data_IF_001753237122
#
_entry.id   IF_001753237122
#
_cell.length_a   1.000
_cell.length_b   1.000
_cell.length_c   1.000
_cell.angle_alpha   90.00
_cell.angle_beta   90.00
_cell.angle_gamma   90.00
#
_symmetry.space_group_name_H-M   'P 1'
#
loop_
_entity.id
_entity.type
_entity.pdbx_description
1 polymer ?
#
# COMPACT_ATOMS: atom_id res chain seq x y z
N UNK A 1 -48.72 -14.62 59.03
CA UNK A 1 -47.75 -15.14 58.45
C UNK A 1 -47.88 -14.51 57.06
N UNK A 2 -46.57 -13.28 57.02
CA UNK A 2 -46.02 -13.10 55.87
C UNK A 2 -45.02 -13.69 55.19
N UNK A 3 -45.08 -14.15 54.04
CA UNK A 3 -43.93 -14.82 53.33
C UNK A 3 -43.38 -14.02 52.69
N UNK A 4 -41.68 -13.45 52.63
CA UNK A 4 -40.80 -12.84 51.97
C UNK A 4 -40.33 -13.81 51.22
N UNK A 5 -40.50 -13.53 49.47
CA UNK A 5 -40.04 -13.97 48.38
C UNK A 5 -38.84 -12.91 48.50
N UNK A 6 -37.37 -13.89 48.42
CA UNK A 6 -36.07 -13.32 47.71
C UNK A 6 -36.05 -13.17 46.50
N UNK A 7 -36.19 -12.26 45.80
CA UNK A 7 -35.33 -12.30 44.18
C UNK A 7 -33.76 -12.07 44.64
N UNK A 8 -33.37 -13.10 43.86
CA UNK A 8 -31.74 -13.25 43.32
C UNK A 8 -31.51 -12.86 42.33
N UNK A 9 -30.71 -11.75 41.46
CA UNK A 9 -30.41 -10.85 40.99
C UNK A 9 -29.43 -11.64 40.17
N UNK A 10 -29.30 -12.21 39.40
CA UNK A 10 -27.72 -13.17 39.11
C UNK A 10 -27.02 -11.87 37.71
N UNK A 11 -26.26 -11.36 38.64
CA UNK A 11 -25.23 -10.72 37.37
C UNK A 11 -24.75 -11.24 36.37
N UNK A 12 -24.94 -11.32 35.20
CA UNK A 12 -24.18 -11.89 34.07
C UNK A 12 -23.06 -10.72 34.23
N UNK A 13 -21.61 -11.67 34.55
CA UNK A 13 -20.49 -10.84 33.92
C UNK A 13 -19.88 -11.18 32.52
N UNK A 14 -20.55 -10.38 31.67
CA UNK A 14 -20.30 -10.72 30.30
C UNK A 14 -18.36 -10.96 30.32
N UNK A 15 -17.91 -11.63 30.30
CA UNK A 15 -16.30 -11.95 29.62
C UNK A 15 -16.42 -11.29 28.46
N UNK A 16 -15.92 -9.90 28.21
CA UNK A 16 -15.40 -9.42 27.04
C UNK A 16 -13.76 -10.21 26.78
N UNK A 17 -13.83 -10.93 25.96
CA UNK A 17 -12.64 -11.78 25.37
C UNK A 17 -11.52 -11.03 24.84
N UNK A 18 -10.79 -10.22 25.53
CA UNK A 18 -9.78 -9.25 24.76
C UNK A 18 -9.03 -10.11 24.17
N UNK A 19 -9.52 -10.08 22.49
CA UNK A 19 -8.26 -10.98 22.24
C UNK A 19 -7.01 -10.15 22.38
N UNK A 20 -5.45 -10.69 22.28
CA UNK A 20 -4.43 -10.04 22.43
C UNK A 20 -4.37 -9.87 20.89
N UNK A 21 -4.03 -8.64 20.70
CA UNK A 21 -3.52 -8.38 19.18
C UNK A 21 -2.02 -9.28 19.35
N UNK A 22 -1.81 -9.86 18.18
CA UNK A 22 -0.68 -10.46 17.69
C UNK A 22 0.03 -9.51 17.28
N UNK A 23 1.57 -9.61 17.43
CA UNK A 23 2.83 -9.14 16.89
C UNK A 23 3.82 -9.67 16.20
N UNK A 24 3.36 -9.85 14.92
CA UNK A 24 4.18 -10.85 14.15
C UNK A 24 5.60 -10.06 14.20
N UNK A 25 6.30 -11.23 14.22
CA UNK A 25 8.00 -10.96 14.11
C UNK A 25 8.40 -10.59 12.61
N UNK A 26 8.90 -9.82 12.53
CA UNK A 26 9.77 -9.56 11.33
C UNK A 26 11.35 -9.33 11.22
N UNK A 27 11.66 -9.52 9.69
CA UNK A 27 13.04 -9.16 9.58
C UNK A 27 13.84 -7.97 8.95
N UNK A 28 14.46 -7.96 8.43
CA UNK A 28 14.86 -6.89 7.26
C UNK A 28 15.47 -7.83 6.48
N UNK A 29 15.09 -7.04 5.12
CA UNK A 29 15.84 -7.64 3.73
C UNK A 29 16.86 -7.51 3.83
N UNK A 30 17.94 -6.05 3.89
CA UNK A 30 19.00 -5.88 4.74
C UNK A 30 19.54 -4.90 6.02
N UNK A 31 20.51 -4.97 6.47
CA UNK A 31 20.59 -4.88 7.85
C UNK A 31 20.62 -3.02 7.57
N UNK A 32 20.37 -2.25 8.57
CA UNK A 32 20.47 -0.47 8.36
C UNK A 32 22.06 -0.52 7.95
N UNK A 33 22.44 0.32 7.02
CA UNK A 33 24.10 0.85 6.88
C UNK A 33 24.71 -0.15 6.27
N UNK A 34 23.97 -1.30 5.91
CA UNK A 34 24.86 -1.78 4.89
C UNK A 34 25.32 -1.93 3.36
N UNK A 35 24.36 -1.47 3.03
CA UNK A 35 24.25 -0.74 1.31
C UNK A 35 24.50 0.75 1.18
N UNK A 36 25.07 0.84 0.01
CA UNK A 36 25.58 1.90 -0.62
C UNK A 36 25.10 3.11 -0.53
N UNK A 37 23.41 2.96 0.13
CA UNK A 37 22.92 4.19 0.26
C UNK A 37 21.95 4.42 1.77
N UNK A 38 21.65 5.11 2.03
CA UNK A 38 21.94 5.53 3.70
C UNK A 38 19.88 5.59 3.97
N UNK A 39 19.21 5.84 2.98
CA UNK A 39 17.43 5.64 3.11
C UNK A 39 17.24 5.45 1.92
N UNK A 40 15.76 4.48 2.08
CA UNK A 40 15.15 3.91 1.03
C UNK A 40 13.81 4.16 1.69
N UNK A 41 12.67 3.45 0.45
CA UNK A 41 11.18 4.33 0.52
C UNK A 41 10.47 3.42 -0.25
N UNK A 42 9.15 2.96 -0.06
CA UNK A 42 8.00 2.54 -1.17
C UNK A 42 8.56 1.18 -1.60
N UNK A 43 8.53 0.41 -0.86
CA UNK A 43 8.38 -1.49 -0.94
C UNK A 43 7.79 -1.58 -1.69
N UNK A 44 7.72 -2.81 -2.67
CA UNK A 44 6.67 -3.57 -3.35
C UNK A 44 7.04 -5.04 -2.92
N UNK A 45 5.76 -5.82 -3.03
CA UNK A 45 6.73 -7.93 -3.20
C UNK A 45 5.88 -8.08 -4.43
N UNK A 46 6.61 -9.29 -4.22
CA UNK A 46 6.07 -10.22 -5.28
C UNK A 46 6.04 -12.22 -4.75
N UNK A 47 5.30 -12.99 -5.10
CA UNK A 47 5.73 -14.23 -4.59
C UNK A 47 6.03 -14.36 -6.08
N UNK A 48 7.07 -15.20 -6.10
CA UNK A 48 7.46 -16.14 -7.81
C UNK A 48 6.87 -17.89 -7.50
N UNK A 49 6.77 -18.51 -8.95
CA UNK A 49 5.93 -19.40 -8.72
C UNK A 49 6.57 -21.00 -8.28
N UNK A 50 8.32 -20.66 -7.68
CA UNK A 50 9.00 -21.57 -6.74
C UNK A 50 8.93 -21.07 -5.85
N UNK A 51 7.94 -20.31 -4.81
CA UNK A 51 7.85 -19.98 -3.63
C UNK A 51 9.21 -18.80 -3.28
N UNK A 52 9.90 -18.05 -3.83
CA UNK A 52 10.48 -17.03 -3.64
C UNK A 52 10.09 -16.16 -3.58
N UNK A 53 10.32 -14.94 -2.84
CA UNK A 53 10.26 -13.45 -3.25
C UNK A 53 10.81 -12.67 -3.78
N UNK A 54 10.19 -11.58 -4.69
CA UNK A 54 10.80 -10.40 -4.56
C UNK A 54 10.19 -9.06 -4.17
N UNK A 55 10.89 -8.54 -3.40
CA UNK A 55 10.99 -7.36 -3.15
C UNK A 55 12.05 -6.14 -3.77
N UNK A 56 10.67 -5.01 -4.07
CA UNK A 56 11.76 -4.05 -4.83
C UNK A 56 11.34 -2.74 -3.92
N UNK A 57 12.35 -1.56 -4.23
CA UNK A 57 12.36 -0.51 -3.49
C UNK A 57 12.88 0.49 -3.79
N UNK A 58 12.88 1.89 -3.59
CA UNK A 58 14.05 2.82 -4.35
C UNK A 58 14.64 3.06 -3.07
N UNK A 59 15.71 3.23 -3.21
CA UNK A 59 17.00 3.99 -2.19
C UNK A 59 18.29 5.06 -3.11
N UNK A 60 18.68 5.90 -2.27
CA UNK A 60 19.37 6.97 -2.85
C UNK A 60 20.38 8.04 -1.03
N UNK A 61 20.66 8.77 -1.71
CA UNK A 61 21.18 9.49 -0.05
C UNK A 61 20.24 9.94 0.32
N UNK A 62 18.44 10.68 -0.17
CA UNK A 62 17.65 11.26 0.22
C UNK A 62 16.49 11.16 -0.79
N UNK A 63 15.07 10.70 -0.29
CA UNK A 63 14.24 10.77 -1.04
C UNK A 63 14.22 12.05 -2.08
N UNK A 64 13.64 12.13 -3.17
CA UNK A 64 14.53 13.47 -4.23
C UNK A 64 15.68 13.58 -4.44
N UNK A 65 17.01 12.93 -4.19
CA UNK A 65 18.00 12.95 -4.14
C UNK A 65 18.22 12.25 -5.68
N UNK A 66 18.71 12.93 -6.40
CA UNK A 66 19.46 12.65 -8.01
C UNK A 66 19.83 11.11 -7.99
N UNK A 67 20.23 10.99 -7.02
CA UNK A 67 21.56 9.09 -7.00
C UNK A 67 20.58 8.74 -6.67
N UNK A 68 19.06 8.65 -6.60
CA UNK A 68 17.88 7.59 -6.01
C UNK A 68 17.84 6.85 -6.93
N UNK A 69 17.73 5.34 -6.73
CA UNK A 69 17.67 4.56 -7.55
C UNK A 69 16.67 3.12 -7.63
N UNK A 70 16.27 2.25 -8.62
CA UNK A 70 15.32 1.22 -8.08
C UNK A 70 16.62 -0.01 -7.99
N UNK A 71 16.28 -0.57 -6.42
CA UNK A 71 16.85 -1.59 -6.17
C UNK A 71 16.13 -2.70 -6.17
N UNK A 72 16.44 -4.07 -6.12
CA UNK A 72 15.55 -5.49 -5.94
C UNK A 72 16.29 -6.72 -4.98
N UNK A 73 15.71 -7.11 -4.33
CA UNK A 73 16.02 -8.72 -2.95
C UNK A 73 15.13 -9.60 -3.59
N UNK A 74 15.99 -10.86 -3.87
CA UNK A 74 15.57 -11.54 -3.68
C UNK A 74 15.47 -12.87 -2.23
N UNK A 75 14.36 -13.38 -1.60
CA UNK A 75 14.06 -13.79 -0.79
C UNK A 75 14.40 -15.52 -1.39
N UNK A 76 15.15 -16.20 -0.65
CA UNK A 76 15.06 -17.35 -1.22
C UNK A 76 16.05 -18.65 -0.49
N UNK A 77 15.18 -19.50 0.01
CA UNK A 77 15.29 -20.88 1.39
C UNK A 77 16.16 -19.83 2.23
N UNK A 78 15.06 -18.73 2.54
CA UNK A 78 14.43 -18.23 3.89
C UNK A 78 15.61 -17.14 4.30
N UNK A 79 16.72 -16.71 3.02
CA UNK A 79 17.52 -15.78 3.09
C UNK A 79 17.30 -14.73 1.87
N UNK A 80 17.22 -13.48 2.17
CA UNK A 80 17.32 -12.38 1.21
C UNK A 80 18.88 -11.88 0.57
N UNK A 81 18.72 -11.91 -0.60
CA UNK A 81 19.91 -11.36 -0.96
C UNK A 81 20.06 -9.81 -0.95
N UNK A 82 21.45 -9.51 -1.08
CA UNK A 82 22.18 -8.05 -0.90
C UNK A 82 20.68 -7.74 -2.39
N UNK A 83 20.82 -6.17 -1.79
CA UNK A 83 19.94 -5.42 -3.09
C UNK A 83 21.05 -4.99 -4.41
N UNK A 84 20.27 -5.43 -5.29
CA UNK A 84 20.82 -5.04 -6.71
C UNK A 84 20.07 -4.33 -7.42
N UNK A 85 20.67 -3.31 -7.74
CA UNK A 85 20.45 -2.22 -9.06
C UNK A 85 19.23 -2.45 -9.72
N UNK A 86 18.28 -2.37 -10.30
CA UNK A 86 17.74 -2.65 -11.24
C UNK A 86 17.31 -1.22 -12.18
N UNK A 87 17.25 -0.02 -12.15
CA UNK A 87 17.39 1.15 -12.67
C UNK A 87 17.97 2.10 -12.11
N UNK A 88 18.33 3.18 -12.76
CA UNK A 88 19.12 4.37 -12.28
C UNK A 88 18.82 5.28 -13.38
N UNK A 89 18.73 6.52 -13.28
CA UNK A 89 18.21 7.54 -14.41
C UNK A 89 19.37 8.54 -13.92
N UNK A 90 20.42 8.43 -14.75
CA UNK A 90 21.81 9.99 -13.78
C UNK A 90 20.97 11.26 -13.72
N UNK A 91 21.17 11.78 -12.64
CA UNK A 91 21.25 13.13 -12.03
C UNK A 91 19.39 13.26 -11.79
N UNK A 92 18.78 12.21 -12.06
CA UNK A 92 17.41 12.26 -11.90
C UNK A 92 16.46 11.12 -11.23
N UNK A 93 16.12 11.46 -10.04
CA UNK A 93 15.48 10.39 -8.91
C UNK A 93 14.53 9.70 -9.61
N UNK A 94 14.36 8.20 -8.82
CA UNK A 94 13.19 7.26 -9.54
C UNK A 94 12.48 7.26 -8.03
N UNK A 95 11.55 6.62 -8.54
CA UNK A 95 10.47 6.03 -7.48
C UNK A 95 9.46 5.34 -7.36
N UNK A 96 8.96 4.81 -6.37
CA UNK A 96 7.82 4.02 -6.27
C UNK A 96 7.81 2.71 -7.26
N UNK A 97 8.97 1.88 -7.16
CA UNK A 97 8.66 0.24 -7.63
C UNK A 97 7.24 -0.38 -7.64
N UNK A 98 6.87 -0.83 -8.65
CA UNK A 98 5.62 -2.31 -8.29
C UNK A 98 5.91 -3.25 -9.33
N UNK A 99 6.13 -4.47 -8.61
CA UNK A 99 6.23 -5.81 -8.91
C UNK A 99 4.89 -6.39 -8.85
N UNK A 100 4.22 -7.24 -9.99
CA UNK A 100 3.67 -7.91 -10.47
C UNK A 100 3.54 -8.60 -11.48
N UNK A 101 2.79 -9.95 -11.38
CA UNK A 101 2.76 -10.64 -12.41
C UNK A 101 1.46 -10.20 -13.27
N UNK A 102 1.40 -10.70 -14.81
CA UNK A 102 0.29 -10.97 -15.31
C UNK A 102 0.54 -12.32 -15.73
N UNK A 103 -1.04 -12.46 -16.45
CA UNK A 103 -1.73 -14.10 -16.73
C UNK A 103 -1.18 -14.50 -17.80
N UNK A 104 0.01 -14.19 -18.45
CA UNK A 104 0.90 -14.78 -19.59
C UNK A 104 2.17 -15.52 -18.94
N UNK A 105 2.41 -15.17 -17.72
CA UNK A 105 3.58 -15.35 -16.63
C UNK A 105 4.24 -14.34 -16.52
N UNK A 106 4.13 -13.23 -16.97
CA UNK A 106 5.00 -12.26 -17.11
C UNK A 106 5.48 -11.59 -16.05
N UNK A 107 6.53 -11.36 -15.53
CA UNK A 107 6.83 -10.62 -14.47
C UNK A 107 7.18 -9.05 -14.73
N UNK A 108 6.79 -8.15 -14.18
CA UNK A 108 6.58 -6.90 -14.56
C UNK A 108 7.13 -5.90 -13.23
N UNK A 109 7.87 -4.81 -13.80
CA UNK A 109 8.65 -4.11 -12.72
C UNK A 109 7.95 -2.64 -13.81
N UNK A 110 7.23 -1.78 -12.52
CA UNK A 110 6.66 -0.75 -13.07
C UNK A 110 7.44 0.84 -11.84
N UNK A 111 8.22 2.15 -12.55
CA UNK A 111 8.96 2.63 -11.80
C UNK A 111 8.50 3.92 -12.27
N UNK A 112 9.15 5.57 -11.54
CA UNK A 112 8.48 6.45 -12.00
C UNK A 112 9.96 7.03 -12.06
N UNK A 113 9.97 8.07 -12.79
CA UNK A 113 11.24 8.86 -13.41
C UNK A 113 11.42 10.06 -13.40
N UNK A 114 11.87 10.94 -12.50
CA UNK A 114 11.27 12.77 -12.65
C UNK A 114 11.93 13.32 -11.06
N UNK A 115 11.88 14.26 -11.03
CA UNK A 115 12.33 15.67 -9.94
C UNK A 115 11.16 15.25 -8.98
N UNK A 116 10.16 15.13 -9.38
CA UNK A 116 9.33 15.03 -8.10
C UNK A 116 7.65 14.72 -8.60
N UNK A 117 6.94 13.63 -7.76
CA UNK A 117 5.26 13.09 -8.21
C UNK A 117 4.79 14.21 -9.24
N UNK A 118 4.86 15.49 -8.78
CA UNK A 118 4.05 16.37 -9.48
C UNK A 118 4.73 16.55 -11.20
N UNK A 119 5.77 16.06 -11.50
CA UNK A 119 6.39 15.85 -12.70
C UNK A 119 7.11 14.98 -13.43
N UNK A 120 7.12 13.58 -12.11
CA UNK A 120 7.60 12.29 -13.10
C UNK A 120 6.85 11.59 -13.92
N UNK A 121 7.28 10.91 -15.00
CA UNK A 121 6.92 10.03 -15.69
C UNK A 121 7.11 8.39 -15.41
N UNK A 122 6.42 7.88 -16.44
CA UNK A 122 6.51 6.62 -16.01
C UNK A 122 7.62 5.42 -16.60
N UNK A 123 8.08 4.13 -16.12
CA UNK A 123 8.96 3.79 -16.88
C UNK A 123 8.65 2.19 -16.30
N UNK A 124 8.99 1.18 -17.06
CA UNK A 124 9.05 -0.57 -16.81
C UNK A 124 10.18 -1.42 -17.43
N UNK A 125 10.44 -2.48 -16.79
CA UNK A 125 10.90 -3.85 -17.34
C UNK A 125 10.65 -4.82 -17.00
N UNK A 126 10.71 -5.74 -17.73
CA UNK A 126 9.77 -7.12 -17.61
C UNK A 126 10.98 -8.22 -17.45
N UNK A 127 10.38 -9.56 -16.67
CA UNK A 127 11.36 -10.44 -16.69
C UNK A 127 10.39 -11.78 -17.15
N UNK A 128 10.87 -12.99 -18.26
CA UNK A 128 10.07 -13.72 -18.72
C UNK A 128 10.79 -15.38 -18.06
N UNK A 129 11.64 -14.90 -17.08
CA UNK A 129 12.29 -15.74 -15.96
C UNK A 129 12.18 -15.93 -14.67
N UNK A 130 10.85 -15.22 -14.52
CA UNK A 130 10.65 -15.25 -13.23
C UNK A 130 11.82 -14.39 -11.99
N UNK A 131 11.89 -13.14 -12.79
CA UNK A 131 13.20 -12.10 -12.24
C UNK A 131 14.31 -12.04 -12.42
N UNK A 132 15.26 -13.70 -13.06
CA UNK A 132 16.03 -13.90 -12.98
C UNK A 132 17.18 -13.12 -14.59
N UNK A 133 16.25 -12.54 -15.23
CA UNK A 133 16.69 -11.61 -16.02
C UNK A 133 16.04 -10.93 -16.48
N UNK A 134 16.15 -9.50 -17.18
CA UNK A 134 15.17 -8.73 -17.10
C UNK A 134 15.51 -7.91 -18.42
N UNK A 135 14.50 -7.46 -19.21
CA UNK A 135 14.37 -6.83 -20.25
C UNK A 135 15.28 -4.93 -20.03
N UNK A 136 15.38 -4.93 -21.37
CA UNK A 136 15.93 -2.66 -21.39
C UNK A 136 14.86 -2.45 -20.36
N UNK A 137 15.73 -1.24 -20.16
CA UNK A 137 14.35 0.00 -19.41
C UNK A 137 13.33 0.29 -20.82
N UNK A 138 12.00 0.46 -20.68
CA UNK A 138 11.32 1.22 -21.48
C UNK A 138 10.40 2.41 -20.77
N UNK A 139 10.52 3.56 -21.41
CA UNK A 139 9.65 4.41 -20.89
C UNK A 139 7.93 4.33 -21.04
N UNK A 140 7.35 4.72 -20.11
CA UNK A 140 5.39 4.92 -20.85
C UNK A 140 5.44 5.92 -22.09
N UNK A 141 4.43 5.94 -22.17
CA UNK A 141 3.99 7.11 -23.45
C UNK A 141 2.99 8.07 -22.44
N UNK A 142 3.61 9.28 -22.16
CA UNK A 142 2.35 10.00 -22.01
C UNK A 142 0.61 9.72 -22.39
N UNK A 143 0.34 10.24 -21.46
CA UNK A 143 0.18 10.52 -19.71
C UNK A 143 -0.08 9.12 -18.91
N UNK A 144 0.30 8.02 -19.17
CA UNK A 144 0.27 6.76 -18.86
C UNK A 144 1.67 6.61 -17.94
N UNK A 145 1.32 6.47 -16.05
CA UNK A 145 2.45 6.04 -15.47
C UNK A 145 2.63 5.10 -15.02
N UNK A 146 1.86 4.13 -15.12
CA UNK A 146 1.44 2.94 -14.24
C UNK A 146 0.97 2.46 -13.58
N UNK A 147 1.20 1.50 -13.02
CA UNK A 147 0.74 1.21 -11.22
C UNK A 147 1.74 2.08 -10.55
N UNK A 148 1.12 2.98 -9.39
CA UNK A 148 1.75 4.02 -8.89
C UNK A 148 2.65 3.41 -7.83
N UNK A 149 2.10 2.67 -6.75
CA UNK A 149 2.73 2.45 -5.88
C UNK A 149 1.69 0.99 -5.37
N UNK A 150 0.69 0.43 -5.19
CA UNK A 150 0.08 -0.32 -4.84
C UNK A 150 0.20 -1.24 -5.97
N UNK A 151 0.77 -2.84 -5.76
CA UNK A 151 -0.39 -3.48 -7.18
C UNK A 151 -0.98 -3.98 -7.89
N UNK A 152 -1.29 -3.82 -9.29
CA UNK A 152 -2.77 -3.76 -9.92
C UNK A 152 -3.26 -5.27 -9.73
N UNK A 153 -4.69 -5.05 -10.03
CA UNK A 153 -5.71 -6.16 -9.78
C UNK A 153 -5.31 -6.77 -11.27
N UNK A 154 -5.07 -7.96 -11.56
CA UNK A 154 -5.07 -8.88 -12.60
C UNK A 154 -6.37 -9.85 -12.56
N UNK A 155 -7.20 -9.17 -13.90
CA UNK A 155 -8.42 -9.91 -13.62
C UNK A 155 -8.38 -11.32 -13.96
N UNK A 156 -9.49 -12.53 -13.81
CA UNK A 156 -8.96 -13.53 -14.92
C UNK A 156 -8.97 -13.78 -16.52
N UNK A 157 -9.83 -12.83 -17.00
CA UNK A 157 -9.34 -12.67 -18.41
C UNK A 157 -7.94 -12.05 -18.70
N UNK A 158 -7.05 -11.69 -17.82
CA UNK A 158 -5.59 -10.52 -18.25
C UNK A 158 -5.99 -9.53 -17.68
N UNK A 159 -6.86 -9.23 -17.95
CA UNK A 159 -6.90 -7.36 -17.60
C UNK A 159 -6.40 -6.66 -16.71
N UNK A 160 -5.65 -6.05 -16.55
CA UNK A 160 -4.72 -5.31 -15.82
C UNK A 160 -5.32 -3.79 -15.07
N UNK A 161 -6.01 -4.01 -14.15
CA UNK A 161 -7.00 -2.91 -13.31
C UNK A 161 -5.58 -2.45 -12.44
N UNK A 162 -4.94 -1.53 -12.93
CA UNK A 162 -3.69 -0.21 -12.17
C UNK A 162 -4.24 0.67 -11.46
N UNK A 163 -4.18 0.88 -10.15
CA UNK A 163 -3.96 2.33 -9.43
C UNK A 163 -2.98 3.03 -9.55
N UNK A 164 -3.34 4.69 -10.13
CA UNK A 164 -2.42 5.38 -10.77
C UNK A 164 -3.13 6.90 -9.89
N UNK A 165 -2.13 8.42 -10.18
CA UNK A 165 -2.50 9.15 -9.23
C UNK A 165 -1.38 10.18 -10.47
N UNK A 166 -2.41 11.47 -10.38
CA UNK A 166 -1.12 13.02 -10.05
C UNK A 166 -1.30 13.78 -9.46
N UNK A 167 -0.42 14.32 -8.85
CA UNK A 167 -0.15 15.37 -7.88
C UNK A 167 0.62 16.55 -8.29
N UNK A 168 0.19 17.17 -9.11
CA UNK A 168 0.54 18.52 -9.50
C UNK A 168 -0.23 19.48 -9.52
N UNK A 169 -1.92 19.35 -9.46
CA UNK A 169 -2.41 20.30 -9.72
C UNK A 169 -3.65 19.90 -8.62
N UNK A 170 -3.42 19.55 -7.16
CA UNK A 170 -4.10 19.01 -6.71
C UNK A 170 -3.98 16.83 -6.53
N UNK A 171 -4.32 16.54 -5.67
CA UNK A 171 -4.63 15.19 -5.34
C UNK A 171 -5.68 14.30 -6.31
N UNK A 172 -5.53 13.63 -7.11
CA UNK A 172 -6.28 13.20 -8.46
C UNK A 172 -5.57 11.68 -8.53
N UNK A 173 -6.86 10.40 -8.11
CA UNK A 173 -6.48 9.72 -8.25
C UNK A 173 -7.83 8.98 -9.88
N UNK A 174 -6.74 7.98 -10.64
CA UNK A 174 -7.10 7.36 -11.56
C UNK A 174 -7.01 5.82 -11.55
N UNK A 175 -7.36 5.10 -12.37
CA UNK A 175 -7.41 3.90 -12.66
C UNK A 175 -6.39 3.66 -14.55
N UNK A 176 -5.31 3.24 -14.19
CA UNK A 176 -5.41 3.07 -15.59
C UNK A 176 -4.88 1.44 -16.19
N UNK A 177 -5.99 1.08 -17.12
CA UNK A 177 -6.40 -0.43 -17.24
C UNK A 177 -5.60 -0.75 -18.92
N UNK A 178 -5.75 -2.30 -18.86
CA UNK A 178 -4.84 -2.66 -20.08
C UNK A 178 -5.44 -3.82 -19.95
N UNK A 179 -6.06 -4.26 -21.46
CA UNK A 179 -6.10 -5.63 -21.88
C UNK A 179 -5.50 -6.38 -22.68
N UNK A 180 -4.23 -5.91 -22.36
CA UNK A 180 -3.19 -6.82 -23.49
C UNK A 180 -2.04 -7.28 -22.24
N UNK A 181 -2.25 -7.91 -21.18
CA UNK A 181 -1.43 -8.29 -20.26
C UNK A 181 -0.55 -7.05 -19.46
N UNK A 182 -1.05 -5.82 -19.57
CA UNK A 182 0.17 -4.54 -18.85
C UNK A 182 0.91 -4.04 -19.98
N UNK A 183 0.81 -4.15 -21.11
CA UNK A 183 1.74 -3.71 -22.45
C UNK A 183 1.21 -2.31 -22.91
N UNK A 184 -0.70 -1.77 -23.04
CA UNK A 184 -0.55 -0.56 -23.20
C UNK A 184 -1.66 -0.43 -22.56
N UNK A 185 -2.26 0.92 -22.00
CA UNK A 185 -2.92 1.62 -20.88
C UNK A 185 -3.86 2.62 -21.35
N UNK A 186 -5.17 2.44 -20.64
CA UNK A 186 -6.20 3.65 -20.87
C UNK A 186 -5.93 4.25 -19.77
N UNK A 187 -5.98 5.82 -19.43
CA UNK A 187 -6.32 6.23 -18.26
C UNK A 187 -7.73 6.22 -17.86
N UNK A 188 -8.49 6.36 -16.43
CA UNK A 188 -9.91 6.51 -16.74
C UNK A 188 -10.16 7.16 -15.31
N UNK A 189 -10.40 7.91 -14.98
CA UNK A 189 -10.95 9.08 -14.14
C UNK A 189 -11.01 10.35 -14.98
N UNK A 190 -10.30 11.83 -13.40
CA UNK A 190 -10.37 11.40 -12.34
C UNK A 190 -11.26 10.71 -11.46
N UNK A 191 -11.12 10.37 -10.67
CA UNK A 191 -11.66 9.46 -9.29
C UNK A 191 -11.49 10.49 -8.26
N UNK A 192 -11.98 11.47 -7.95
CA UNK A 192 -12.19 12.22 -6.69
C UNK A 192 -13.30 12.28 -5.59
N UNK A 193 -12.97 12.76 -4.76
CA UNK A 193 -13.32 12.93 -3.79
C UNK A 193 -14.01 14.55 -3.36
N UNK A 194 -15.86 14.68 -2.78
CA UNK A 194 -15.92 15.41 -2.87
C UNK A 194 -15.95 16.45 -1.59
N UNK A 195 -15.07 17.74 -1.88
CA UNK A 195 -14.51 18.33 -0.99
C UNK A 195 -16.12 18.89 -0.01
N UNK A 196 -15.92 18.89 1.04
CA UNK A 196 -16.75 19.16 2.54
C UNK A 196 -16.25 20.26 3.03
N UNK A 197 -14.99 21.46 2.74
CA UNK A 197 -14.52 22.24 3.06
C UNK A 197 -13.74 23.51 2.31
N UNK A 198 -13.40 24.47 2.68
CA UNK A 198 -12.83 25.24 1.96
C UNK A 198 -10.62 24.82 2.13
N UNK A 199 -10.34 24.50 1.21
CA UNK A 199 -8.68 23.90 1.36
C UNK A 199 -8.43 25.04 1.62
N UNK A 200 -8.64 26.62 1.08
CA UNK A 200 -7.75 27.65 1.22
C UNK A 200 -7.91 28.09 2.83
N UNK A 201 -8.62 27.71 3.35
CA UNK A 201 -9.02 28.68 4.85
C UNK A 201 -9.15 27.42 6.09
N UNK A 202 -9.06 26.20 5.73
CA UNK A 202 -9.06 25.01 6.28
C UNK A 202 -8.23 24.58 6.97
N UNK A 203 -7.40 24.97 8.17
CA UNK A 203 -6.25 24.36 8.52
C UNK A 203 -6.21 22.97 8.84
N UNK A 204 -5.02 22.21 8.18
CA UNK A 204 -4.54 21.06 8.29
C UNK A 204 -4.00 20.89 9.76
N UNK A 205 -4.58 19.86 10.79
CA UNK A 205 -3.89 19.19 12.21
C UNK A 205 -2.48 19.61 11.94
N UNK A 206 -1.99 19.71 13.20
CA UNK A 206 -0.63 19.69 13.17
C UNK A 206 -0.47 19.19 14.19
N UNK A 207 0.54 18.35 13.43
CA UNK A 207 1.23 16.97 14.14
C UNK A 207 1.36 17.05 15.97
N UNK A 208 1.25 16.45 17.00
CA UNK A 208 1.70 16.58 18.02
C UNK A 208 3.01 17.12 17.83
N UNK A 209 3.07 17.95 19.24
CA UNK A 209 4.55 18.95 20.03
C UNK A 209 5.72 17.99 19.96
N UNK A 210 5.11 16.97 20.32
CA UNK A 210 6.58 15.30 21.05
C UNK A 210 6.44 14.90 19.29
N UNK A 211 5.90 14.84 18.08
CA UNK A 211 6.24 14.11 17.12
C UNK A 211 7.25 13.83 16.35
N UNK A 212 8.22 13.68 16.49
CA UNK A 212 9.19 12.57 15.80
C UNK A 212 9.49 14.18 14.45
N UNK A 213 10.74 15.11 14.23
CA UNK A 213 11.27 15.79 13.51
C UNK A 213 10.49 15.66 11.82
N UNK A 214 10.94 14.14 11.48
CA UNK A 214 9.98 13.76 9.90
C UNK A 214 8.60 13.61 10.04
N UNK A 215 7.89 13.97 11.25
CA UNK A 215 6.49 14.03 11.35
C UNK A 215 5.77 15.66 11.18
N UNK A 216 7.09 16.39 12.02
CA UNK A 216 7.18 17.63 12.16
C UNK A 216 6.85 18.47 10.45
N UNK A 217 5.61 18.33 10.25
CA UNK A 217 5.91 18.85 8.41
C UNK A 217 6.45 20.46 8.70
N UNK A 218 7.33 20.67 6.96
CA UNK A 218 8.08 21.72 7.01
C UNK A 218 7.04 22.48 6.23
N UNK A 219 5.62 22.71 6.86
CA UNK A 219 5.00 24.06 6.01
C UNK A 219 3.49 23.52 5.99
N UNK A 220 2.58 24.60 5.88
CA UNK A 220 0.98 24.50 5.81
C UNK A 220 0.50 23.76 4.71
N UNK A 221 0.20 22.34 5.50
CA UNK A 221 -0.43 21.34 4.65
C UNK A 221 -1.38 22.11 4.00
N UNK A 222 -1.87 21.63 3.31
CA UNK A 222 -3.18 21.75 2.07
C UNK A 222 -3.58 20.23 2.06
N UNK A 223 -5.09 20.56 2.00
CA UNK A 223 -6.18 19.27 1.80
C UNK A 223 -6.10 19.37 0.14
N UNK A 224 -5.91 18.49 -0.04
CA UNK A 224 -5.33 17.93 -1.61
C UNK A 224 -6.66 17.04 -2.38
N UNK A 225 -6.71 15.99 -1.69
CA UNK A 225 -7.46 15.07 -2.25
C UNK A 225 -7.06 13.57 -2.00
N UNK A 226 -7.16 12.52 -3.14
CA UNK A 226 -6.71 11.23 -3.05
C UNK A 226 -5.63 10.99 -4.33
N UNK A 227 -4.98 9.99 -3.68
CA UNK A 227 -4.04 9.37 -4.49
C UNK A 227 -3.77 7.99 -3.72
N UNK A 228 -2.40 7.22 -4.98
CA UNK A 228 -2.15 5.92 -4.40
C UNK A 228 -3.43 4.67 -4.51
N UNK A 229 -4.22 4.62 -5.03
CA UNK A 229 -5.39 3.40 -5.12
C UNK A 229 -4.72 2.36 -4.77
N UNK A 230 -5.08 1.34 -3.96
CA UNK A 230 -5.05 -0.03 -4.36
C UNK A 230 -6.44 -0.86 -4.34
N UNK A 231 -6.46 -1.30 -5.33
CA UNK A 231 -7.41 -1.85 -6.17
C UNK A 231 -8.09 -3.43 -5.49
N UNK A 232 -9.25 -4.17 -5.32
CA UNK A 232 -9.25 -5.51 -5.25
C UNK A 232 -10.45 -5.77 -5.99
N UNK A 233 -10.92 -6.71 -6.20
CA UNK A 233 -12.36 -7.29 -6.30
C UNK A 233 -12.89 -7.78 -5.21
N UNK A 234 -14.07 -7.35 -5.38
CA UNK A 234 -15.28 -8.17 -4.22
C UNK A 234 -15.88 -8.84 -4.57
N UNK A 235 -15.86 -9.40 -5.80
CA UNK A 235 -16.86 -10.66 -6.68
C UNK A 235 -17.65 -10.70 -7.98
N UNK A 236 -17.51 -10.99 -8.93
CA UNK A 236 -17.79 -10.74 -10.12
C UNK A 236 -17.46 -9.57 -10.94
N UNK A 237 -18.39 -8.46 -11.26
CA UNK A 237 -17.39 -7.54 -11.66
C UNK A 237 -17.35 -6.46 -10.94
N UNK A 238 -17.78 -6.42 -9.78
CA UNK A 238 -17.24 -5.38 -8.64
C UNK A 238 -15.63 -5.45 -8.51
N UNK A 239 -15.33 -4.12 -8.29
CA UNK A 239 -13.43 -4.01 -8.09
C UNK A 239 -14.35 -2.32 -7.56
N UNK A 240 -12.94 -2.10 -6.02
CA UNK A 240 -13.10 -1.76 -5.20
C UNK A 240 -11.60 -0.76 -4.91
N UNK A 241 -11.45 0.59 -4.88
CA UNK A 241 -10.09 0.86 -4.86
C UNK A 241 -10.21 1.62 -3.40
N UNK A 242 -9.12 1.67 -3.00
CA UNK A 242 -8.80 2.33 -1.47
C UNK A 242 -7.70 3.07 -1.55
N UNK A 243 -7.57 4.49 -1.45
CA UNK A 243 -6.88 5.64 -1.41
C UNK A 243 -6.47 6.19 -0.25
N UNK A 244 -5.06 6.37 -0.22
CA UNK A 244 -4.84 7.79 0.76
C UNK A 244 -5.14 9.04 0.05
N UNK A 245 -5.68 9.71 1.47
CA UNK A 245 -6.69 10.80 1.44
C UNK A 245 -5.51 12.24 2.29
N UNK A 246 -5.77 13.06 1.58
CA UNK A 246 -5.34 14.55 2.27
C UNK A 246 -6.40 15.31 2.33
N UNK A 247 -7.34 14.85 3.00
CA UNK A 247 -8.28 15.53 3.24
C UNK A 247 -8.88 15.78 4.76
N UNK A 248 -10.25 17.06 5.17
CA UNK A 248 -10.28 17.27 6.45
C UNK A 248 -10.89 16.32 7.21
N UNK A 249 -11.40 14.87 6.88
CA UNK A 249 -12.16 13.57 7.33
C UNK A 249 -11.03 12.89 7.37
N UNK A 250 -9.84 12.84 7.30
CA UNK A 250 -8.78 12.00 8.04
C UNK A 250 -9.27 10.57 7.84
N UNK A 251 -10.05 10.34 6.64
CA UNK A 251 -10.37 8.72 6.49
C UNK A 251 -10.12 8.58 5.00
N UNK A 252 -9.83 6.94 5.08
CA UNK A 252 -9.11 6.44 3.98
C UNK A 252 -10.71 6.58 3.10
N UNK A 253 -10.23 6.61 1.95
CA UNK A 253 -11.39 7.08 0.77
C UNK A 253 -11.39 5.90 -0.04
N UNK A 254 -12.66 5.44 -0.30
CA UNK A 254 -13.08 4.03 -1.21
C UNK A 254 -13.83 4.71 -2.42
N UNK A 255 -13.54 4.24 -4.04
CA UNK A 255 -14.71 4.23 -5.00
C UNK A 255 -14.89 2.36 -5.84
N UNK A 256 -16.59 2.50 -6.24
CA UNK A 256 -16.47 1.25 -6.57
C UNK A 256 -16.79 1.24 -8.15
N UNK A 257 -16.38 0.50 -8.74
CA UNK A 257 -16.39 0.13 -10.05
C UNK A 257 -17.27 -1.12 -10.24
N UNK A 258 -18.81 -0.90 -11.21
CA UNK A 258 -19.67 -2.82 -11.48
C UNK A 258 -19.25 -3.28 -12.86
N UNK A 259 -18.27 -2.70 -13.25
CA UNK A 259 -18.06 -2.95 -14.86
C UNK A 259 -16.73 -3.04 -14.88
N UNK A 260 -15.88 -4.06 -14.10
CA UNK A 260 -14.45 -4.42 -14.31
C UNK A 260 -13.35 -3.28 -14.59
N UNK A 261 -13.22 -1.89 -14.08
CA UNK A 261 -13.01 -1.11 -13.86
C UNK A 261 -13.23 -0.41 -14.73
N UNK A 262 -14.24 0.20 -15.69
CA UNK A 262 -14.42 0.71 -17.16
C UNK A 262 -14.65 2.05 -16.50
N UNK A 263 -15.71 2.18 -15.52
CA UNK A 263 -16.30 2.99 -14.76
C UNK A 263 -16.25 3.01 -13.28
N UNK A 264 -16.17 4.06 -13.05
CA UNK A 264 -16.05 4.39 -11.38
C UNK A 264 -17.14 5.23 -10.81
N UNK A 265 -17.53 5.05 -9.64
CA UNK A 265 -18.41 6.23 -8.30
C UNK A 265 -17.45 7.29 -8.21
N UNK A 266 -18.06 8.29 -7.74
CA UNK A 266 -17.30 9.51 -7.06
C UNK A 266 -16.56 8.52 -6.11
N UNK A 267 -15.52 8.82 -4.73
CA UNK A 267 -14.76 8.44 -4.04
C UNK A 267 -15.93 8.92 -2.52
N UNK A 268 -15.98 7.90 -1.29
CA UNK A 268 -16.56 8.66 -0.63
C UNK A 268 -15.50 8.15 0.85
N UNK A 269 -15.70 8.54 1.47
CA UNK A 269 -15.06 8.11 2.84
C UNK A 269 -15.37 6.69 3.59
N UNK A 270 -14.76 6.02 3.78
CA UNK A 270 -15.01 5.10 5.39
C UNK A 270 -14.18 5.01 6.06
N UNK A 271 -14.83 4.22 7.77
CA UNK A 271 -14.62 4.83 8.93
C UNK A 271 -13.03 4.47 9.33
N UNK A 272 -12.28 4.15 8.94
CA UNK A 272 -10.73 3.87 8.82
C UNK A 272 -9.52 4.99 8.58
N UNK A 273 -9.03 5.38 10.00
CA UNK A 273 -8.47 6.33 10.08
C UNK A 273 -7.51 6.52 8.59
N UNK A 274 -7.03 7.92 8.47
CA UNK A 274 -5.56 8.29 7.50
C UNK A 274 -4.86 9.13 7.47
N UNK A 275 -3.80 9.27 7.91
CA UNK A 275 -2.63 9.98 8.03
C UNK A 275 -2.06 10.31 7.38
N UNK A 276 -2.86 10.21 5.84
CA UNK A 276 -1.42 11.00 4.51
C UNK A 276 -0.55 9.87 4.53
N UNK A 277 -0.71 8.83 4.51
CA UNK A 277 0.44 7.74 4.51
C UNK A 277 -0.60 6.67 3.54
N UNK A 278 0.83 5.96 2.75
CA UNK A 278 0.43 4.93 1.71
C UNK A 278 -0.84 3.99 2.91
N UNK A 279 -1.35 2.63 2.26
CA UNK A 279 -1.74 1.60 2.38
C UNK A 279 -2.04 0.85 1.64
N UNK A 280 -1.96 -0.93 1.79
CA UNK A 280 -2.42 -1.35 0.49
C UNK A 280 -3.64 -2.21 0.91
N UNK A 281 -4.01 -3.19 0.79
CA UNK A 281 -5.20 -4.14 0.75
C UNK A 281 -5.00 -5.16 -0.16
N UNK A 282 -5.52 -6.57 0.26
CA UNK A 282 -5.72 -7.72 -0.52
C UNK A 282 -6.96 -8.39 -0.17
N UNK A 283 -7.45 -9.40 -1.13
CA UNK A 283 -8.46 -9.80 -0.53
C UNK A 283 -8.26 -11.31 -0.80
N UNK A 284 -8.30 -12.11 0.10
CA UNK A 284 -7.62 -13.13 0.18
C UNK A 284 -8.99 -14.42 -0.28
N UNK A 285 -8.04 -15.39 -0.57
CA UNK A 285 -9.08 -16.73 -1.45
C UNK A 285 -10.21 -16.65 -0.63
N UNK A 286 -10.57 -17.22 0.70
CA UNK A 286 -11.62 -17.22 1.46
C UNK A 286 -12.86 -16.06 1.27
N UNK A 287 -12.31 -14.93 1.04
CA UNK A 287 -13.21 -13.54 0.79
C UNK A 287 -12.90 -13.09 1.88
N UNK A 288 -12.04 -12.90 3.08
CA UNK A 288 -11.51 -11.95 3.43
C UNK A 288 -11.10 -10.42 3.53
N UNK A 289 -10.71 -9.33 3.63
CA UNK A 289 -10.43 -8.22 3.00
C UNK A 289 -9.16 -7.77 4.56
N UNK A 290 -8.30 -7.99 3.99
CA UNK A 290 -6.93 -7.40 4.81
C UNK A 290 -6.35 -5.85 4.64
N UNK A 291 -6.05 -5.18 5.01
CA UNK A 291 -5.81 -3.88 4.70
C UNK A 291 -4.38 -3.74 6.08
N UNK A 292 -3.15 -3.31 5.46
CA UNK A 292 -2.37 -2.86 5.94
C UNK A 292 -1.77 -1.50 5.35
N UNK A 293 -1.79 -0.39 6.94
CA UNK A 293 -1.80 0.97 7.47
C UNK A 293 -1.57 1.76 8.27
N UNK A 294 -1.70 2.44 8.81
CA UNK A 294 -1.03 3.57 9.87
C UNK A 294 -2.55 3.81 10.49
N UNK A 295 -2.94 3.20 11.78
CA UNK A 295 -4.27 3.81 12.28
C UNK A 295 -4.24 4.84 13.36
N UNK A 296 -3.92 5.62 12.42
CA UNK A 296 -3.68 6.83 13.07
C UNK A 296 -4.37 8.15 12.30
N UNK A 297 -4.68 9.30 12.47
CA UNK A 297 -4.71 10.13 11.91
C UNK A 297 -3.26 11.19 11.34
N UNK A 298 -2.83 11.12 12.33
CA UNK A 298 -1.26 11.87 13.06
C UNK A 298 -0.50 10.92 12.73
N UNK A 299 1.05 11.36 12.10
CA UNK A 299 2.32 10.33 12.44
C UNK A 299 2.51 9.32 11.48
N UNK A 300 2.89 8.02 11.72
CA UNK A 300 3.20 6.69 10.90
C UNK A 300 3.34 5.68 11.56
N UNK A 301 2.71 5.90 13.08
CA UNK A 301 2.99 4.77 13.84
C UNK A 301 1.64 5.19 14.34
N UNK A 302 0.87 3.91 15.11
CA UNK A 302 1.29 2.53 14.55
C UNK A 302 1.32 1.91 13.05
N UNK A 303 1.47 0.92 12.85
CA UNK A 303 1.30 -0.09 11.07
C UNK A 303 0.66 -1.56 12.18
N UNK A 304 0.03 -1.34 11.25
CA UNK A 304 -1.40 -2.01 11.62
C UNK A 304 -1.87 -2.95 10.76
N UNK A 305 -2.34 -4.37 11.31
CA UNK A 305 -3.29 -5.07 10.12
C UNK A 305 -4.71 -4.71 9.97
N UNK A 306 -5.17 -5.13 9.55
CA UNK A 306 -7.14 -4.65 9.79
C UNK A 306 -7.77 -6.13 8.88
N UNK A 307 -8.63 -6.49 9.34
CA UNK A 307 -9.72 -7.58 8.28
C UNK A 307 -10.74 -7.11 8.23
N UNK A 308 -11.41 -7.14 7.20
CA UNK A 308 -13.18 -6.72 6.30
C UNK A 308 -13.44 -7.91 6.25
N UNK A 309 -15.00 -8.59 5.94
CA UNK A 309 -15.84 -9.45 5.29
C UNK A 309 -16.53 -8.17 4.06
N UNK A 310 -16.88 -7.02 4.68
CA UNK A 310 -17.62 -6.60 3.70
C UNK A 310 -17.08 -5.34 2.80
N UNK A 311 -16.00 -4.85 3.23
CA UNK A 311 -14.80 -3.99 2.37
C UNK A 311 -14.93 -3.01 3.17
N UNK A 312 -15.83 -2.62 4.04
CA UNK A 312 -16.78 -1.08 4.65
C UNK A 312 -16.00 -1.08 6.30
N UNK A 313 -16.15 -2.03 7.14
CA UNK A 313 -16.26 -2.40 8.20
C UNK A 313 -14.49 -3.05 8.43
N UNK A 314 -13.49 -2.38 8.89
CA UNK A 314 -12.16 -2.97 9.29
C UNK A 314 -11.80 -2.72 10.99
N UNK A 315 -11.48 -4.15 11.14
CA UNK A 315 -11.13 -4.53 12.64
C UNK A 315 -9.89 -5.04 13.02
N UNK A 316 -8.80 -3.89 13.56
CA UNK A 316 -7.53 -4.43 13.27
C UNK A 316 -7.45 -5.62 14.48
N UNK A 317 -6.41 -6.15 14.25
CA UNK A 317 -6.07 -7.40 14.80
C UNK A 317 -4.71 -7.80 14.87
N UNK A 318 -3.78 -7.03 14.41
CA UNK A 318 -2.33 -7.13 14.74
C UNK A 318 -1.44 -5.80 14.51
N UNK A 319 -0.98 -5.64 15.26
CA UNK A 319 0.57 -4.38 15.20
C UNK A 319 1.37 -4.67 15.11
N UNK A 320 1.90 -4.24 13.76
CA UNK A 320 3.67 -4.99 13.31
C UNK A 320 4.49 -3.81 14.26
N UNK A 321 3.81 -2.48 14.12
CA UNK A 321 4.89 -1.65 14.57
C UNK A 321 4.36 -0.44 15.75
N UNK A 322 4.72 -0.52 16.54
CA UNK A 322 3.88 0.61 18.02
C UNK A 322 5.18 1.53 18.72
N UNK A 323 6.44 1.52 18.44
CA UNK A 323 7.33 2.48 18.55
C UNK A 323 7.47 3.65 18.19
N UNK A 324 7.28 4.69 18.24
CA UNK A 324 7.32 5.82 17.62
C UNK A 324 8.23 6.19 16.37
N UNK A 325 8.12 6.12 15.76
CA UNK A 325 8.67 6.29 14.26
C UNK A 325 8.40 6.26 12.83
N UNK A 326 9.04 6.20 11.91
CA UNK A 326 8.39 6.15 10.82
C UNK A 326 8.39 4.59 9.94
N UNK A 327 7.19 4.39 9.98
CA UNK A 327 6.69 3.26 9.13
C UNK A 327 5.94 3.33 8.26
N UNK A 328 6.11 3.33 6.86
CA UNK A 328 5.36 3.60 6.11
C UNK A 328 5.07 2.90 4.83
N UNK A 329 4.69 3.04 3.45
CA UNK A 329 4.20 2.22 2.50
C UNK A 329 4.59 1.24 2.38
N UNK A 330 3.65 0.34 2.99
CA UNK A 330 3.73 -0.80 3.50
C UNK A 330 2.89 -1.88 1.75
N UNK A 331 3.07 -3.02 1.82
CA UNK A 331 2.94 -3.89 0.45
C UNK A 331 2.25 -5.21 1.30
N UNK A 332 1.30 -5.58 0.64
CA UNK A 332 0.71 -6.57 1.30
C UNK A 332 0.47 -7.68 0.01
N UNK A 333 0.66 -9.20 -0.07
CA UNK A 333 0.25 -9.90 -0.91
C UNK A 333 -0.63 -11.24 -0.25
N UNK A 334 -1.29 -12.06 -0.63
CA UNK A 334 -1.45 -13.42 -0.67
C UNK A 334 -0.70 -14.80 -1.31
N UNK A 335 0.55 -14.70 -0.31
CA UNK A 335 1.20 -16.08 -1.32
C UNK A 335 0.28 -17.58 -1.91
N UNK A 336 1.07 -18.07 -2.25
CA UNK A 336 0.38 -19.60 -2.81
C UNK A 336 -0.21 -20.66 -2.06
N UNK A 337 0.33 -20.24 -0.83
CA UNK A 337 0.20 -21.24 0.47
C UNK A 337 -0.72 -21.16 1.06
N UNK A 338 -1.26 -19.78 1.05
CA UNK A 338 -3.00 -18.91 1.46
C UNK A 338 -1.78 -17.79 2.66
N UNK A 339 -0.60 -17.94 3.23
CA UNK A 339 0.13 -16.99 3.87
C UNK A 339 0.60 -15.28 3.75
N UNK A 340 0.31 -14.78 4.44
CA UNK A 340 0.17 -12.71 4.08
C UNK A 340 1.93 -12.80 4.00
N UNK A 341 2.38 -12.19 3.14
CA UNK A 341 3.88 -11.83 2.89
C UNK A 341 3.75 -9.92 2.72
N UNK A 342 4.29 -9.34 3.27
CA UNK A 342 4.23 -8.04 3.93
C UNK A 342 5.39 -7.25 3.95
N UNK A 343 5.58 -6.37 3.01
CA UNK A 343 7.13 -5.06 3.48
C UNK A 343 6.69 -4.15 3.10
N UNK A 344 7.33 -2.87 4.33
CA UNK A 344 7.25 -1.75 4.32
C UNK A 344 8.46 -0.92 4.74
N UNK A 345 8.29 0.35 4.59
CA UNK A 345 9.68 0.90 5.08
C UNK A 345 9.87 1.16 6.19
N UNK A 346 11.30 0.59 7.06
CA UNK A 346 11.66 0.74 8.44
C UNK A 346 12.50 2.32 8.39
N UNK A 347 11.56 3.07 9.53
CA UNK A 347 12.24 4.51 9.51
C UNK A 347 13.49 4.76 8.65
N UNK A 348 12.77 4.98 7.04
CA UNK A 348 13.68 4.98 5.89
C UNK A 348 14.64 4.75 5.83
N UNK A 349 15.99 3.70 6.42
CA UNK A 349 16.65 3.00 6.72
C UNK A 349 16.89 1.63 5.83
N UNK A 350 15.87 0.87 6.35
CA UNK A 350 15.94 -0.75 5.43
C UNK A 350 14.10 -0.85 5.07
N UNK A 351 14.19 -1.75 4.61
CA UNK A 351 12.66 -2.30 4.39
C UNK A 351 12.77 -3.66 5.25
N UNK A 352 11.40 -3.78 5.89
CA UNK A 352 11.04 -4.89 6.66
C UNK A 352 10.25 -5.40 5.99
N UNK A 353 10.30 -6.98 6.35
CA UNK A 353 9.52 -8.42 5.79
C UNK A 353 8.98 -8.57 6.83
N UNK A 354 7.39 -9.31 6.64
CA UNK A 354 6.81 -10.03 7.86
C UNK A 354 6.10 -11.05 6.89
N UNK A 355 6.36 -12.28 7.76
CA UNK A 355 5.25 -13.39 6.92
C UNK A 355 4.42 -13.60 8.00
N UNK A 356 2.91 -13.53 8.06
CA UNK A 356 2.06 -14.51 8.68
C UNK A 356 0.89 -15.33 8.27
N UNK A 357 1.53 -16.17 8.92
CA UNK A 357 0.75 -17.86 8.44
C UNK A 357 -0.98 -17.44 8.25
N UNK A 358 -1.56 -17.91 7.43
CA UNK A 358 -3.11 -17.99 7.69
C UNK A 358 -3.85 -18.43 8.65
N UNK A 359 -3.04 -19.85 9.58
CA UNK A 359 -3.65 -19.92 10.81
C UNK A 359 -3.94 -18.86 11.89
N UNK A 360 -3.03 -17.56 11.65
CA UNK A 360 -2.72 -16.58 12.75
C UNK A 360 -3.59 -15.45 12.42
N UNK A 361 -4.38 -15.68 11.50
CA UNK A 361 -5.68 -14.93 10.64
C UNK A 361 -6.65 -15.07 11.82
N UNK A 362 -7.27 -13.89 12.42
CA UNK A 362 -8.48 -13.94 13.12
C UNK A 362 -9.79 -14.62 12.00
N UNK A 363 -10.38 -16.01 13.25
CA UNK A 363 -11.45 -16.80 12.38
C UNK A 363 -12.71 -16.17 12.15
N UNK A 364 -12.98 -15.86 11.59
CA UNK A 364 -14.49 -15.66 10.95
C UNK A 364 -15.54 -15.27 12.24
#
# INVERSE_FOLDING_TARGET
MKSLLKLSSALLFGSSLMFAQSKPQGEFIYQPGSTSFPQCHASTVVALKNGDLLAAFFGGTAERAPDVAIWLSRLHAGHWSAPVEMFRQPGIPTWNPVLFHTNDGRLWLYYKVGPSPSTWAGGRRYSDDEGQTWSKPEPLPAPILGPIRAKPLVLPDGTVVAGSSVEGQGWNAYIERSTDNGKTFTRIGPINIAKDYDAATTPYPNPPKDAPGWAADKGPRKYDGIIQPSVISLGGKHLRLYARSQTLAMKVAVADSLDDGLTWTQARYIDVPQNNSGLDVVRLKDGRIVMIFNNTTVGRTPLNLAVSTDGEHFRVFATLEDTVGQYSYPAIIQSPDGSLDMTYTWQRKTIKYVHLPLSELPKQ
#
